data_IF_475334816425
#
_entry.id   IF_475334816425
#
_cell.length_a   1.000
_cell.length_b   1.000
_cell.length_c   1.000
_cell.angle_alpha   90.00
_cell.angle_beta   90.00
_cell.angle_gamma   90.00
#
_symmetry.space_group_name_H-M   'P 1'
#
loop_
_entity.id
_entity.type
_entity.pdbx_description
1 polymer ?
#
# COMPACT_ATOMS: atom_id res chain seq x y z
N UNK A 1 33.06 13.59 17.64
CA UNK A 1 31.85 13.94 17.75
C UNK A 1 31.01 12.86 18.43
N UNK A 2 29.92 12.95 19.59
CA UNK A 2 29.15 12.37 20.60
C UNK A 2 27.72 12.22 19.36
N UNK A 3 27.88 11.02 18.80
CA UNK A 3 26.42 10.81 18.46
C UNK A 3 25.56 11.12 19.11
N UNK A 4 24.51 11.90 18.62
CA UNK A 4 23.06 12.38 19.51
C UNK A 4 22.24 11.27 19.91
N UNK A 5 21.81 10.86 21.04
CA UNK A 5 21.34 9.42 21.65
C UNK A 5 19.87 9.42 20.29
N UNK A 6 19.20 8.67 19.70
CA UNK A 6 17.47 8.77 18.90
C UNK A 6 16.58 8.91 19.84
N UNK A 7 15.47 10.21 19.84
CA UNK A 7 14.39 10.35 20.31
C UNK A 7 13.20 9.61 19.89
N UNK A 8 12.52 9.28 20.76
CA UNK A 8 11.42 8.93 20.09
C UNK A 8 10.18 9.67 19.34
N UNK A 9 10.46 11.09 18.86
CA UNK A 9 10.31 11.98 18.35
C UNK A 9 10.98 11.49 16.47
N UNK A 10 12.31 11.59 16.90
CA UNK A 10 13.05 11.31 15.85
C UNK A 10 12.65 9.67 15.23
N UNK A 11 12.38 8.77 16.13
CA UNK A 11 11.78 7.30 15.41
C UNK A 11 10.37 7.40 14.54
N UNK A 12 9.84 8.19 15.17
CA UNK A 12 8.15 8.65 14.91
C UNK A 12 8.46 9.08 12.96
N UNK A 13 8.75 9.98 13.35
CA UNK A 13 8.99 10.62 12.01
C UNK A 13 10.02 10.23 11.08
N UNK A 14 11.17 9.28 11.35
CA UNK A 14 11.50 8.41 10.26
C UNK A 14 10.81 7.62 9.85
N UNK A 15 9.51 7.01 10.29
CA UNK A 15 8.93 5.71 10.59
C UNK A 15 7.70 6.51 9.48
N UNK A 16 7.23 7.92 9.63
CA UNK A 16 6.45 8.89 8.84
C UNK A 16 7.02 8.98 7.63
N UNK A 17 8.15 9.34 7.42
CA UNK A 17 8.84 9.53 6.02
C UNK A 17 8.78 8.03 5.62
N UNK A 18 9.15 6.80 6.34
CA UNK A 18 9.10 5.94 5.03
C UNK A 18 7.91 5.09 4.89
N UNK A 19 6.87 5.45 5.34
CA UNK A 19 5.41 5.19 5.04
C UNK A 19 5.51 6.00 3.71
N UNK A 20 5.49 7.06 3.33
CA UNK A 20 5.47 8.52 2.58
C UNK A 20 5.91 7.65 1.43
N UNK A 21 7.76 7.35 1.50
CA UNK A 21 8.46 6.42 0.78
C UNK A 21 8.28 5.53 -0.06
N UNK A 22 7.37 4.39 0.79
CA UNK A 22 6.95 3.26 0.36
C UNK A 22 5.77 3.19 -0.17
N UNK A 23 4.69 4.09 -0.03
CA UNK A 23 3.44 4.74 -0.69
C UNK A 23 3.71 5.42 -2.04
N UNK A 24 4.85 6.38 -2.06
CA UNK A 24 5.54 6.92 -3.48
C UNK A 24 5.65 5.94 -4.46
N UNK A 25 6.68 5.15 -3.71
CA UNK A 25 7.19 3.39 -4.69
C UNK A 25 6.02 2.43 -5.34
N UNK A 26 5.24 2.51 -4.23
CA UNK A 26 4.20 1.20 -4.25
C UNK A 26 3.30 2.08 -5.39
N UNK A 27 2.95 3.20 -5.41
CA UNK A 27 1.93 4.20 -6.44
C UNK A 27 2.60 3.62 -7.67
N UNK A 28 4.17 4.52 -7.84
CA UNK A 28 4.84 4.03 -9.33
C UNK A 28 5.02 2.47 -9.51
N UNK A 29 5.03 1.73 -8.86
CA UNK A 29 5.32 0.42 -9.21
C UNK A 29 4.49 -0.03 -10.03
N UNK A 30 3.00 -0.01 -9.09
CA UNK A 30 1.50 -0.24 -9.33
C UNK A 30 1.05 0.20 -10.62
N UNK A 31 1.27 1.52 -10.97
CA UNK A 31 0.61 2.20 -12.20
C UNK A 31 1.81 2.03 -13.36
N UNK A 32 2.90 1.70 -13.45
CA UNK A 32 3.50 0.42 -14.57
C UNK A 32 3.07 -0.67 -14.83
N UNK A 33 3.04 -1.19 -13.72
CA UNK A 33 2.92 -2.95 -13.33
C UNK A 33 1.16 -2.54 -14.84
N UNK A 34 0.39 -1.85 -14.56
CA UNK A 34 -0.91 -2.19 -15.23
C UNK A 34 -0.46 -1.90 -16.93
N UNK A 35 0.14 -0.90 -17.05
CA UNK A 35 0.58 -0.30 -18.14
C UNK A 35 0.99 -0.56 -19.06
N UNK A 36 2.27 -1.93 -17.98
CA UNK A 36 3.11 -2.65 -18.85
C UNK A 36 2.57 -3.99 -19.27
N UNK A 37 1.73 -4.28 -18.01
CA UNK A 37 0.59 -5.40 -18.69
C UNK A 37 -0.29 -5.32 -20.00
N UNK A 38 -1.50 -4.08 -19.98
CA UNK A 38 -1.75 -3.53 -21.27
C UNK A 38 -1.36 -3.46 -22.61
N UNK A 39 0.43 -2.82 -22.39
CA UNK A 39 1.22 -2.86 -23.73
C UNK A 39 2.22 -4.21 -23.85
N UNK A 40 1.56 -5.43 -23.04
CA UNK A 40 2.44 -6.71 -22.81
C UNK A 40 3.53 -6.18 -23.02
N UNK A 41 4.72 -5.20 -21.99
CA UNK A 41 5.98 -4.80 -22.08
C UNK A 41 6.73 -5.68 -20.83
N UNK A 42 7.33 -6.72 -21.84
CA UNK A 42 8.00 -8.25 -20.24
C UNK A 42 8.63 -7.75 -20.06
N UNK A 43 9.88 -6.36 -20.52
CA UNK A 43 10.67 -5.38 -19.70
C UNK A 43 10.64 -5.04 -18.62
N UNK A 44 9.98 -4.15 -18.83
CA UNK A 44 9.00 -3.56 -17.54
C UNK A 44 8.40 -4.06 -16.50
N UNK A 45 8.11 -5.39 -16.80
CA UNK A 45 7.25 -6.04 -16.20
C UNK A 45 8.14 -7.04 -14.91
N UNK A 46 9.29 -7.32 -15.29
CA UNK A 46 10.95 -8.05 -15.25
C UNK A 46 11.18 -6.76 -13.73
N UNK A 47 11.50 -5.76 -14.68
CA UNK A 47 11.78 -4.56 -13.52
C UNK A 47 10.83 -4.36 -12.45
N UNK A 48 9.58 -4.19 -12.66
CA UNK A 48 8.80 -4.06 -11.06
C UNK A 48 8.59 -4.86 -10.02
N UNK A 49 9.15 -6.19 -10.99
CA UNK A 49 8.56 -7.81 -10.24
C UNK A 49 10.01 -7.35 -8.99
N UNK A 50 11.34 -6.87 -9.90
CA UNK A 50 12.54 -6.66 -9.01
C UNK A 50 12.14 -5.55 -7.94
N UNK A 51 11.36 -4.31 -8.56
CA UNK A 51 11.65 -3.31 -7.85
C UNK A 51 10.47 -3.61 -6.31
N UNK A 52 9.25 -4.28 -7.06
CA UNK A 52 8.23 -4.74 -5.72
C UNK A 52 9.03 -5.94 -4.63
N UNK A 53 9.84 -6.61 -5.00
CA UNK A 53 9.85 -7.56 -4.28
C UNK A 53 11.53 -6.98 -3.41
N UNK A 54 12.30 -5.58 -3.76
CA UNK A 54 13.05 -5.09 -3.01
C UNK A 54 11.70 -4.11 -1.92
N UNK A 55 11.44 -3.89 -2.51
CA UNK A 55 10.08 -2.53 -1.18
C UNK A 55 9.72 -3.90 -0.16
N UNK A 56 9.04 -5.20 -0.58
CA UNK A 56 8.75 -6.20 0.40
C UNK A 56 9.66 -6.59 1.63
N UNK A 57 11.30 -7.06 1.10
CA UNK A 57 12.23 -7.05 1.59
C UNK A 57 12.74 -6.12 2.97
N UNK A 58 12.53 -5.01 2.32
CA UNK A 58 12.83 -3.61 3.10
C UNK A 58 11.80 -3.75 4.60
N UNK A 59 10.41 -3.73 4.34
CA UNK A 59 9.40 -3.87 4.87
C UNK A 59 9.51 -4.79 5.55
N UNK A 60 9.98 -6.23 5.16
CA UNK A 60 10.05 -7.06 6.32
C UNK A 60 11.45 -7.07 6.95
N UNK A 61 12.66 -6.37 6.62
CA UNK A 61 13.02 -6.30 7.77
C UNK A 61 13.22 -5.69 8.65
N UNK A 62 12.22 -4.11 8.29
CA UNK A 62 11.72 -3.45 9.56
C UNK A 62 10.63 -4.21 10.44
N UNK A 63 10.29 -5.26 10.47
CA UNK A 63 9.15 -6.14 11.02
C UNK A 63 9.94 -6.62 12.03
N UNK A 64 11.08 -7.42 11.26
CA UNK A 64 12.01 -8.55 12.22
C UNK A 64 12.94 -7.49 13.03
N UNK A 65 13.32 -6.43 12.82
CA UNK A 65 13.76 -5.01 13.84
C UNK A 65 12.74 -4.46 14.39
N UNK A 66 11.60 -5.29 14.61
CA UNK A 66 10.50 -4.79 15.02
C UNK A 66 11.17 -4.55 16.65
N UNK A 67 11.31 -5.55 17.22
CA UNK A 67 11.50 -5.30 18.78
C UNK A 67 12.97 -4.59 19.49
N UNK A 68 14.20 -4.86 18.87
CA UNK A 68 14.82 -3.41 19.03
C UNK A 68 14.64 -2.62 19.02
N UNK A 69 13.58 -1.80 17.91
CA UNK A 69 13.18 -0.64 18.11
C UNK A 69 12.13 -0.14 19.02
N UNK A 70 11.18 -1.04 19.51
CA UNK A 70 10.59 -0.65 20.62
C UNK A 70 11.31 -0.71 21.87
N UNK A 71 12.06 -1.73 21.85
CA UNK A 71 12.94 -1.36 23.14
C UNK A 71 13.90 0.50 23.30
N UNK A 72 13.89 1.06 22.01
CA UNK A 72 14.19 1.99 22.17
C UNK A 72 13.48 3.35 22.66
N UNK A 73 12.17 3.35 22.14
CA UNK A 73 11.17 4.19 22.91
C UNK A 73 10.80 4.08 24.42
N UNK A 74 11.26 4.97 24.81
CA UNK A 74 11.31 5.49 25.70
C UNK A 74 10.22 6.27 26.35
N UNK A 75 10.13 5.69 27.52
CA UNK A 75 8.80 6.42 28.49
C UNK A 75 7.39 5.25 29.06
N UNK A 76 7.99 3.57 28.41
CA UNK A 76 6.57 2.96 28.71
C UNK A 76 5.41 3.28 27.83
N UNK A 77 5.00 4.02 26.97
CA UNK A 77 3.59 4.45 26.27
C UNK A 77 3.80 3.32 25.53
N UNK A 78 2.80 2.61 25.84
CA UNK A 78 2.16 0.90 25.00
C UNK A 78 1.07 1.64 24.05
N UNK A 79 0.18 2.49 23.63
CA UNK A 79 -0.54 3.05 22.92
C UNK A 79 1.03 3.36 21.88
N UNK A 80 2.21 4.08 22.30
CA UNK A 80 2.93 4.87 20.91
C UNK A 80 3.37 3.07 20.51
N UNK A 81 3.69 2.11 21.17
CA UNK A 81 4.53 1.05 20.83
C UNK A 81 3.19 0.01 20.04
N UNK A 82 2.04 0.25 20.67
CA UNK A 82 0.87 -0.45 19.68
C UNK A 82 0.75 0.25 18.43
N UNK A 83 0.96 1.32 18.44
CA UNK A 83 0.48 2.44 16.84
C UNK A 83 1.71 1.95 16.19
N UNK A 84 3.08 1.85 16.36
CA UNK A 84 4.09 1.71 15.50
C UNK A 84 3.77 0.54 15.07
N UNK A 85 3.48 -1.11 15.86
CA UNK A 85 3.15 -2.27 15.47
C UNK A 85 2.69 -1.95 14.21
N UNK A 86 1.21 -1.60 14.41
CA UNK A 86 0.60 -1.50 13.55
C UNK A 86 0.57 -0.48 11.94
N UNK A 87 1.67 0.20 11.98
CA UNK A 87 1.97 0.73 10.79
C UNK A 87 3.31 -0.03 10.24
N UNK A 88 3.93 -0.50 11.43
CA UNK A 88 5.15 -1.38 10.53
C UNK A 88 4.43 -2.54 9.51
N UNK A 89 3.22 -3.40 10.24
CA UNK A 89 2.28 -4.01 9.57
C UNK A 89 1.69 -4.06 8.61
N UNK A 90 1.32 -2.65 8.97
CA UNK A 90 0.86 -2.50 7.40
C UNK A 90 1.63 -2.17 6.32
N UNK A 91 2.55 -1.21 6.40
CA UNK A 91 3.68 -1.31 5.54
C UNK A 91 4.04 -2.93 4.90
N UNK A 92 4.31 -4.03 5.45
CA UNK A 92 4.53 -5.61 5.07
C UNK A 92 3.40 -5.70 4.35
N UNK A 93 1.89 -5.71 4.73
CA UNK A 93 1.03 -5.79 4.15
C UNK A 93 0.50 -5.40 2.47
N UNK A 94 1.15 -4.18 3.01
CA UNK A 94 0.52 -3.65 1.33
C UNK A 94 1.97 -3.44 0.18
N UNK A 95 3.34 -3.93 0.72
CA UNK A 95 4.36 -4.33 0.08
C UNK A 95 4.35 -5.65 -0.36
N UNK A 96 3.38 -6.89 0.36
CA UNK A 96 3.26 -8.23 0.30
C UNK A 96 2.24 -8.11 -0.94
N UNK A 97 1.03 -7.35 -1.02
CA UNK A 97 -0.28 -7.51 -1.63
C UNK A 97 0.67 -6.77 -3.14
N UNK A 98 1.17 -5.56 -3.33
CA UNK A 98 1.67 -5.16 -4.38
C UNK A 98 3.11 -6.51 -4.99
N UNK A 99 3.75 -7.42 -4.63
CA UNK A 99 4.73 -8.38 -5.07
C UNK A 99 3.47 -9.08 -5.69
N UNK A 100 2.68 -9.80 -4.70
CA UNK A 100 1.03 -10.69 -5.31
C UNK A 100 0.62 -9.98 -6.34
N UNK A 101 0.55 -9.07 -6.95
CA UNK A 101 0.35 -8.50 -8.60
C UNK A 101 1.86 -8.79 -9.15
N UNK A 102 2.39 -7.96 -9.27
CA UNK A 102 3.94 -7.75 -9.88
C UNK A 102 4.18 -9.41 -10.61
N UNK A 103 4.22 -10.60 -9.37
CA UNK A 103 4.88 -11.89 -10.24
C UNK A 103 3.60 -12.32 -11.34
N UNK A 104 2.76 -12.07 -10.65
CA UNK A 104 1.59 -13.08 -11.78
C UNK A 104 1.21 -12.29 -13.27
N UNK A 105 1.28 -10.98 -13.11
CA UNK A 105 1.42 -10.07 -14.14
C UNK A 105 2.74 -10.28 -15.20
N UNK A 106 4.03 -10.57 -14.52
CA UNK A 106 5.05 -10.72 -15.22
C UNK A 106 5.36 -12.07 -16.22
N UNK A 107 4.64 -13.10 -15.24
CA UNK A 107 4.49 -14.54 -15.73
C UNK A 107 3.39 -14.84 -16.33
N UNK A 108 2.26 -13.94 -16.69
CA UNK A 108 1.39 -13.87 -17.73
C UNK A 108 2.15 -13.28 -19.19
N UNK A 109 2.90 -12.56 -18.84
CA UNK A 109 3.09 -11.96 -20.44
C UNK A 109 4.28 -12.28 -20.56
N UNK A 110 5.28 -13.15 -19.68
CA UNK A 110 6.52 -14.02 -19.69
C UNK A 110 5.93 -15.37 -20.56
N UNK A 111 5.13 -15.90 -20.41
CA UNK A 111 4.39 -17.11 -20.88
C UNK A 111 3.03 -16.93 -22.34
N UNK A 112 3.61 -16.02 -22.88
CA UNK A 112 2.42 -15.63 -23.41
C UNK A 112 0.93 -15.91 -23.80
N UNK A 113 0.39 -15.93 -22.78
CA UNK A 113 -0.83 -15.73 -22.41
C UNK A 113 -1.31 -14.49 -23.30
N UNK A 114 -2.55 -14.78 -23.38
CA UNK A 114 -3.54 -13.50 -23.85
C UNK A 114 -3.73 -12.25 -23.11
N UNK A 115 -3.47 -11.18 -23.89
CA UNK A 115 -3.62 -10.28 -22.95
C UNK A 115 -4.96 -9.71 -22.50
N UNK A 116 -5.73 -8.79 -21.46
CA UNK A 116 -6.54 -8.37 -21.12
C UNK A 116 -7.50 -7.62 -22.39
N UNK A 117 -8.56 -7.90 -21.58
CA UNK A 117 -10.01 -7.56 -22.76
C UNK A 117 -9.92 -5.55 -22.75
N UNK A 118 -10.34 -5.06 -23.32
CA UNK A 118 -10.95 -3.82 -23.70
C UNK A 118 -11.35 -3.28 -22.28
N UNK A 119 -12.59 -4.45 -21.88
CA UNK A 119 -13.15 -4.27 -20.89
C UNK A 119 -12.40 -3.94 -19.49
N UNK A 120 -11.47 -5.15 -19.17
CA UNK A 120 -10.59 -5.21 -17.83
C UNK A 120 -9.76 -4.32 -17.89
N UNK A 121 -9.29 -3.67 -19.13
CA UNK A 121 -8.39 -2.96 -19.16
C UNK A 121 -8.48 -1.44 -18.60
N UNK A 122 -10.02 -1.37 -19.27
CA UNK A 122 -11.06 0.40 -18.58
C UNK A 122 -11.00 0.08 -17.66
N UNK A 123 -11.39 -1.09 -17.17
CA UNK A 123 -11.65 -1.73 -15.31
C UNK A 123 -10.52 -1.32 -14.65
N UNK A 124 -9.54 -2.05 -14.73
CA UNK A 124 -8.18 -1.53 -14.34
C UNK A 124 -7.52 0.04 -13.87
N UNK A 125 -7.99 0.58 -15.42
CA UNK A 125 -7.21 1.87 -15.66
C UNK A 125 -8.03 2.95 -14.17
N UNK A 126 -9.43 2.81 -14.26
CA UNK A 126 -9.83 3.62 -13.33
C UNK A 126 -9.74 2.76 -12.16
N UNK A 127 -9.31 1.91 -12.08
CA UNK A 127 -8.38 1.58 -10.56
C UNK A 127 -7.67 1.64 -9.94
N UNK A 128 -6.57 2.33 -11.36
CA UNK A 128 -5.46 2.44 -10.81
C UNK A 128 -5.58 4.23 -10.67
N UNK A 129 -6.77 5.09 -11.15
CA UNK A 129 -6.24 6.14 -11.33
C UNK A 129 -6.91 6.52 -9.56
N UNK A 130 -7.87 5.46 -8.73
CA UNK A 130 -8.18 5.89 -7.87
C UNK A 130 -7.40 5.49 -6.32
N UNK A 131 -6.88 4.23 -6.75
CA UNK A 131 -5.36 4.06 -5.71
C UNK A 131 -4.62 4.93 -5.81
N UNK A 132 -4.27 5.70 -6.81
CA UNK A 132 -3.29 6.63 -7.04
C UNK A 132 -3.64 8.35 -6.43
N UNK A 133 -4.98 8.71 -6.42
CA UNK A 133 -5.40 9.53 -6.04
C UNK A 133 -5.68 9.46 -4.07
N UNK A 134 -6.38 8.08 -3.80
CA UNK A 134 -5.98 7.60 -2.40
C UNK A 134 -4.58 7.87 -1.67
N UNK A 135 -3.75 7.22 -2.33
CA UNK A 135 -2.35 7.31 -1.49
C UNK A 135 -1.71 8.61 -1.51
N UNK A 136 -1.94 9.37 -2.90
CA UNK A 136 -1.69 10.92 -2.83
C UNK A 136 -2.20 11.63 -1.98
N UNK A 137 -3.11 11.09 -1.32
CA UNK A 137 -4.14 12.33 -0.33
C UNK A 137 -3.46 11.99 0.97
N UNK A 138 -3.49 10.44 1.21
CA UNK A 138 -3.06 9.78 2.27
C UNK A 138 -1.17 10.63 2.78
N UNK A 139 -0.48 10.40 1.74
CA UNK A 139 0.77 11.51 2.12
C UNK A 139 0.61 13.09 2.18
N UNK A 140 0.04 13.68 1.44
CA UNK A 140 -0.66 14.59 1.34
C UNK A 140 -0.74 15.09 2.89
N UNK A 141 -2.04 14.13 3.49
CA UNK A 141 -2.29 13.88 5.24
C UNK A 141 -1.02 14.22 6.35
N UNK A 142 -0.10 12.97 6.01
CA UNK A 142 0.97 12.57 6.31
C UNK A 142 2.01 13.77 6.90
N UNK A 143 2.63 14.36 5.47
CA UNK A 143 3.36 15.86 5.66
C UNK A 143 2.83 16.72 5.69
N UNK A 144 1.70 17.01 5.87
CA UNK A 144 1.20 18.22 6.73
C UNK A 144 0.81 18.36 7.51
N UNK A 145 0.58 16.89 8.52
CA UNK A 145 0.08 16.98 9.88
C UNK A 145 -1.36 17.28 9.89
N UNK A 146 -2.21 17.28 9.11
CA UNK A 146 -3.53 17.98 8.84
C UNK A 146 -4.27 16.05 8.21
N UNK A 147 -5.33 16.37 9.32
CA UNK A 147 -5.98 15.20 9.23
C UNK A 147 -7.63 15.29 8.77
N UNK A 148 -7.40 16.78 8.99
CA UNK A 148 -8.86 16.94 8.35
C UNK A 148 -10.00 16.27 7.59
N UNK A 149 -9.32 15.93 6.20
CA UNK A 149 -9.98 15.25 5.46
C UNK A 149 -9.92 13.53 5.94
N UNK A 150 -9.55 13.49 6.69
CA UNK A 150 -9.68 12.09 6.93
C UNK A 150 -10.63 10.83 6.00
N UNK A 151 -11.95 11.60 7.01
CA UNK A 151 -13.39 10.71 6.40
C UNK A 151 -13.70 10.68 4.57
N UNK A 152 -12.86 11.85 4.27
CA UNK A 152 -13.32 11.98 2.61
C UNK A 152 -12.16 10.81 2.09
N UNK A 153 -11.26 10.71 2.45
CA UNK A 153 -10.49 9.68 1.92
C UNK A 153 -10.95 8.66 2.34
N UNK A 154 -11.49 7.82 3.34
CA UNK A 154 -12.29 7.09 3.81
C UNK A 154 -13.35 6.58 3.07
N UNK A 155 -13.88 7.65 2.55
CA UNK A 155 -15.49 7.49 1.38
C UNK A 155 -14.58 6.79 0.41
N UNK A 156 -13.65 7.75 -0.21
CA UNK A 156 -12.72 6.93 -1.42
C UNK A 156 -12.56 5.64 -1.66
N UNK A 157 -11.94 5.47 0.01
CA UNK A 157 -11.89 4.13 -0.22
C UNK A 157 -12.80 3.11 -0.29
N UNK A 158 -13.78 3.46 0.62
CA UNK A 158 -14.91 2.50 0.46
C UNK A 158 -15.80 2.73 -0.88
N UNK A 159 -15.76 3.41 -1.29
CA UNK A 159 -16.07 3.98 -3.19
C UNK A 159 -15.38 2.75 -4.06
N UNK A 160 -13.66 2.50 -4.21
CA UNK A 160 -12.85 1.66 -4.95
C UNK A 160 -13.53 0.59 -4.41
N UNK A 161 -13.24 0.21 -3.13
CA UNK A 161 -14.18 -1.47 -2.54
C UNK A 161 -15.40 -1.64 -3.06
N UNK A 162 -16.22 -0.87 -3.33
CA UNK A 162 -17.47 -0.72 -4.58
C UNK A 162 -17.31 -1.30 -5.20
N UNK A 163 -16.03 -0.66 -6.32
CA UNK A 163 -15.64 -0.83 -7.79
C UNK A 163 -14.89 -2.41 -7.78
N UNK A 164 -14.45 -2.58 -7.07
CA UNK A 164 -13.28 -3.60 -7.43
C UNK A 164 -14.33 -4.90 -6.99
N UNK A 165 -15.67 -4.58 -6.01
CA UNK A 165 -16.21 -6.08 -5.96
C UNK A 165 -17.29 -6.14 -7.16
N UNK A 166 -17.62 -4.90 -7.91
CA UNK A 166 -18.50 -5.05 -8.77
C UNK A 166 -17.81 -5.59 -10.04
N UNK A 167 -16.48 -5.23 -10.06
CA UNK A 167 -15.80 -5.91 -11.13
C UNK A 167 -15.76 -7.12 -11.13
N UNK A 168 -14.85 -7.65 -10.11
CA UNK A 168 -15.44 -9.16 -9.40
C UNK A 168 -16.52 -9.95 -9.94
N UNK A 169 -17.41 -9.77 -9.52
CA UNK A 169 -19.00 -9.65 -10.20
C UNK A 169 -19.05 -9.88 -11.51
N UNK A 170 -19.00 -9.03 -12.25
CA UNK A 170 -18.87 -9.00 -13.57
C UNK A 170 -18.39 -9.94 -14.36
N UNK A 171 -17.04 -10.35 -13.59
CA UNK A 171 -16.43 -11.16 -14.82
C UNK A 171 -16.41 -12.58 -14.41
N UNK A 172 -16.53 -12.38 -13.03
CA UNK A 172 -17.55 -13.87 -12.64
C UNK A 172 -18.78 -14.50 -13.65
N UNK A 173 -19.33 -13.69 -14.03
CA UNK A 173 -20.34 -13.66 -15.13
C UNK A 173 -19.84 -14.18 -16.05
N UNK A 174 -19.12 -13.49 -16.55
CA UNK A 174 -18.60 -13.55 -17.88
C UNK A 174 -17.89 -14.59 -18.21
N UNK A 175 -17.17 -15.38 -17.09
CA UNK A 175 -16.43 -16.72 -16.82
C UNK A 175 -17.68 -17.53 -17.31
N UNK A 176 -18.94 -17.45 -16.78
CA UNK A 176 -19.68 -18.52 -15.92
C UNK A 176 -20.74 -18.46 -17.18
N UNK A 177 -20.82 -17.42 -18.47
CA UNK A 177 -21.05 -17.38 -19.82
C UNK A 177 -20.19 -17.91 -20.63
N UNK A 178 -18.57 -18.33 -20.63
CA UNK A 178 -17.86 -18.78 -21.23
C UNK A 178 -17.30 -17.73 -22.01
N UNK A 179 -17.30 -16.27 -21.68
CA UNK A 179 -17.14 -15.20 -22.83
C UNK A 179 -15.66 -14.71 -22.21
N UNK A 180 -14.71 -15.37 -21.13
CA UNK A 180 -13.17 -14.87 -21.19
C UNK A 180 -12.54 -15.76 -21.26
N UNK A 181 -11.58 -15.32 -21.46
CA UNK A 181 -10.00 -16.27 -21.52
C UNK A 181 -10.03 -16.79 -19.88
N UNK A 182 -9.54 -17.96 -19.36
CA UNK A 182 -9.25 -18.16 -18.41
C UNK A 182 -8.03 -17.68 -17.56
N UNK A 183 -7.04 -18.01 -18.77
CA UNK A 183 -6.00 -16.94 -17.92
C UNK A 183 -5.91 -15.76 -17.68
N UNK A 184 -6.00 -14.67 -18.81
CA UNK A 184 -6.35 -13.36 -18.32
C UNK A 184 -7.64 -13.45 -17.25
N UNK A 185 -8.55 -13.89 -16.88
CA UNK A 185 -9.92 -14.19 -15.94
C UNK A 185 -8.71 -14.08 -14.68
N UNK A 186 -8.15 -15.31 -14.50
CA UNK A 186 -7.12 -15.30 -12.86
C UNK A 186 -6.59 -13.84 -12.95
N UNK A 187 -5.81 -13.20 -13.68
CA UNK A 187 -4.63 -12.28 -13.42
C UNK A 187 -5.71 -11.32 -12.79
N UNK A 188 -6.40 -10.80 -14.37
CA UNK A 188 -7.49 -9.71 -13.45
C UNK A 188 -7.87 -9.77 -12.15
N UNK A 189 -9.00 -11.35 -11.44
CA UNK A 189 -8.74 -11.16 -10.23
C UNK A 189 -8.34 -11.11 -9.43
N UNK A 190 -6.64 -11.35 -9.18
CA UNK A 190 -6.06 -11.51 -8.49
C UNK A 190 -5.30 -9.94 -8.51
N UNK A 191 -5.28 -9.43 -9.41
CA UNK A 191 -5.33 -8.14 -9.70
C UNK A 191 -6.32 -6.85 -8.83
N UNK A 192 -7.48 -7.00 -8.87
CA UNK A 192 -8.74 -6.58 -7.97
C UNK A 192 -8.86 -7.39 -6.32
N UNK A 193 -8.28 -8.36 -6.13
CA UNK A 193 -7.95 -8.85 -5.20
C UNK A 193 -6.97 -8.26 -4.12
N UNK A 194 -5.77 -8.21 -5.13
CA UNK A 194 -4.80 -7.80 -4.07
C UNK A 194 -4.52 -6.03 -4.04
N UNK A 195 -5.38 -5.44 -5.10
CA UNK A 195 -4.99 -4.05 -4.79
C UNK A 195 -6.33 -3.52 -3.76
N UNK A 196 -7.04 -4.17 -3.32
CA UNK A 196 -8.11 -4.18 -2.43
C UNK A 196 -7.16 -4.75 -1.33
N UNK A 197 -6.19 -5.51 -0.53
CA UNK A 197 -5.36 -5.87 0.01
C UNK A 197 -4.27 -4.51 0.21
N UNK A 198 -3.84 -3.74 -0.62
CA UNK A 198 -3.12 -2.53 -0.60
C UNK A 198 -3.86 -1.46 0.50
N UNK A 199 -4.73 -1.30 0.14
CA UNK A 199 -5.36 -0.16 0.70
C UNK A 199 -6.67 -0.43 1.86
N UNK A 200 -6.63 -1.95 2.37
CA UNK A 200 -7.60 -2.31 3.09
C UNK A 200 -7.25 -1.61 4.73
N UNK A 201 -5.78 -1.75 5.15
CA UNK A 201 -5.48 -0.98 6.56
C UNK A 201 -5.22 0.34 6.36
N UNK A 202 -5.76 0.88 5.82
CA UNK A 202 -5.43 2.57 5.12
C UNK A 202 -6.20 3.45 6.52
N UNK A 203 -7.19 3.10 7.04
CA UNK A 203 -7.74 3.68 8.01
C UNK A 203 -6.61 3.64 9.33
N UNK A 204 -6.60 2.26 9.48
CA UNK A 204 -5.77 2.21 10.77
C UNK A 204 -4.27 2.94 10.59
N UNK A 205 -3.62 2.90 9.36
CA UNK A 205 -2.81 3.54 9.32
C UNK A 205 -3.06 5.09 9.64
N UNK A 206 -4.11 5.57 9.01
CA UNK A 206 -3.94 7.26 9.08
C UNK A 206 -4.53 7.57 10.45
N UNK A 207 -4.91 6.48 11.33
CA UNK A 207 -5.27 6.84 12.93
C UNK A 207 -4.06 6.52 13.49
N UNK A 208 -2.99 5.51 13.35
CA UNK A 208 -1.84 5.43 14.10
C UNK A 208 -0.97 6.44 13.69
N UNK A 209 -0.67 7.82 12.64
CA UNK A 209 0.09 8.40 12.29
C UNK A 209 -0.77 9.71 12.78
N UNK A 210 -2.26 9.96 13.04
CA UNK A 210 -2.87 10.89 13.40
C UNK A 210 -2.78 10.99 14.76
N UNK A 211 -2.11 9.64 15.47
CA UNK A 211 -2.06 9.97 17.18
C UNK A 211 -0.62 10.30 17.23
N UNK A 212 0.20 9.68 16.86
CA UNK A 212 1.72 10.02 16.68
C UNK A 212 1.63 11.58 16.88
N UNK A 213 1.40 12.55 15.41
CA UNK A 213 1.42 13.78 15.66
C UNK A 213 0.41 14.71 16.61
N UNK A 214 -0.78 14.10 16.72
CA UNK A 214 -1.23 14.42 17.99
C UNK A 214 -0.22 14.27 19.56
N UNK A 215 0.17 13.71 20.20
CA UNK A 215 0.94 13.42 21.13
C UNK A 215 2.51 14.18 20.95
N UNK A 216 2.66 14.84 19.89
CA UNK A 216 3.94 14.86 19.85
C UNK A 216 3.69 16.18 19.82
N UNK A 217 2.55 17.17 19.94
CA UNK A 217 2.73 18.37 20.42
C UNK A 217 2.24 18.75 21.90
N UNK A 218 1.55 17.92 22.44
CA UNK A 218 1.05 18.34 23.97
C UNK A 218 2.20 18.38 24.79
N UNK A 219 3.06 19.72 25.33
CA UNK A 219 3.52 19.73 26.31
C UNK A 219 3.86 18.60 27.34
N UNK A 220 4.84 17.94 27.69
CA UNK A 220 4.55 17.46 28.66
C UNK A 220 4.57 17.90 30.04
N UNK A 221 3.78 18.10 30.32
CA UNK A 221 3.18 18.79 31.88
C UNK A 221 3.81 17.63 32.93
N UNK A 222 4.96 17.88 33.38
CA UNK A 222 5.49 17.18 34.19
C UNK A 222 5.11 18.07 35.90
N UNK A 223 4.18 17.02 36.01
CA UNK A 223 3.93 17.36 37.70
C UNK A 223 4.48 17.20 38.68
N UNK A 224 5.45 18.19 39.16
CA UNK A 224 6.25 18.70 40.16
C UNK A 224 5.84 17.73 41.34
#
# INVERSE_FOLDING_TARGET
EIARAETNEDIIMGLRDEVCATMESATRIYDRTLIAVFKENRKVLRDMVKESNDLFYQSRERKYSLMPTLRKLQGGDVNTAHYYVQVVDYLNEMTKALMHITRPAFEHIDNNHEGMSMEQTRDLMSINDDVEIIYRRINQMLREGDFSEIEEVLTLRDQLFEAIAEAIKSELARINEAKSNTKASMLYLTILTETKNMVLQSRNLLKSQQYFLKHRTEPKVWIK
#
